data_IF_108349765662
#
_entry.id   IF_108349765662
#
_cell.length_a   1.000
_cell.length_b   1.000
_cell.length_c   1.000
_cell.angle_alpha   90.00
_cell.angle_beta   90.00
_cell.angle_gamma   90.00
#
_symmetry.space_group_name_H-M   'P 1'
#
loop_
_entity.id
_entity.type
_entity.pdbx_description
1 polymer ?
#
# COMPACT_ATOMS: atom_id res chain seq x y z
N UNK A 1 -21.51 -16.19 -10.69
CA UNK A 1 -21.53 -14.84 -11.24
C UNK A 1 -20.50 -14.60 -11.90
N UNK A 2 -20.45 -14.64 -13.74
CA UNK A 2 -19.68 -14.19 -14.89
C UNK A 2 -19.87 -13.19 -14.79
N UNK A 3 -18.81 -12.70 -14.53
CA UNK A 3 -18.04 -10.92 -14.16
C UNK A 3 -17.30 -10.92 -15.96
N UNK A 4 -17.38 -9.55 -16.40
CA UNK A 4 -16.66 -9.77 -17.52
C UNK A 4 -15.96 -8.61 -17.59
N UNK A 5 -15.15 -8.13 -18.36
CA UNK A 5 -13.96 -7.11 -18.09
C UNK A 5 -14.19 -5.85 -17.70
N UNK A 6 -13.65 -5.13 -16.36
CA UNK A 6 -14.13 -4.43 -16.20
C UNK A 6 -15.31 -4.14 -15.13
N UNK A 7 -15.67 -5.55 -14.69
CA UNK A 7 -16.96 -6.00 -13.39
C UNK A 7 -16.03 -6.68 -12.47
N UNK A 8 -16.88 -6.31 -11.23
CA UNK A 8 -16.17 -6.83 -10.38
C UNK A 8 -17.06 -6.28 -8.78
N UNK A 9 -16.50 -6.95 -7.83
CA UNK A 9 -16.86 -6.93 -6.41
C UNK A 9 -16.46 -6.15 -5.97
N UNK A 10 -17.35 -5.24 -5.01
CA UNK A 10 -16.52 -4.77 -3.41
C UNK A 10 -17.27 -4.93 -2.26
N UNK A 11 -16.14 -5.44 -1.00
CA UNK A 11 -17.10 -5.69 0.20
C UNK A 11 -16.07 -5.42 1.04
N UNK A 12 -16.85 -5.59 2.40
CA UNK A 12 -16.10 -5.02 3.74
C UNK A 12 -16.80 -6.18 4.32
N UNK A 13 -15.38 -6.80 4.78
CA UNK A 13 -15.20 -7.91 5.43
C UNK A 13 -13.99 -7.44 6.87
N UNK A 14 -14.10 -8.42 8.37
CA UNK A 14 -13.25 -8.44 9.07
C UNK A 14 -12.39 -9.67 9.14
N UNK A 15 -11.17 -9.23 9.48
CA UNK A 15 -10.22 -10.56 9.69
C UNK A 15 -9.69 -10.73 11.22
N UNK A 16 -9.76 -11.58 11.41
CA UNK A 16 -9.12 -11.84 13.35
C UNK A 16 -7.69 -12.30 12.81
N UNK A 17 -6.44 -11.73 12.98
CA UNK A 17 -5.58 -11.96 13.40
C UNK A 17 -5.02 -11.88 15.02
N UNK A 18 -4.88 -13.32 15.18
CA UNK A 18 -4.80 -13.91 16.17
C UNK A 18 -3.51 -14.08 17.15
N UNK A 19 -2.38 -13.59 16.12
CA UNK A 19 -0.40 -14.20 16.35
C UNK A 19 -0.24 -12.58 16.56
N UNK A 20 -0.94 -11.46 16.22
CA UNK A 20 -0.11 -10.16 16.47
C UNK A 20 -0.42 -9.46 17.67
N UNK A 21 1.02 -8.47 17.42
CA UNK A 21 1.14 -7.94 18.81
C UNK A 21 0.41 -6.56 18.49
N UNK A 22 0.06 -6.39 19.46
CA UNK A 22 -1.39 -4.94 19.30
C UNK A 22 -0.37 -3.74 19.23
N UNK A 23 -0.01 -2.54 18.94
CA UNK A 23 0.20 -1.41 18.65
C UNK A 23 -0.88 -0.47 18.66
N UNK A 24 -0.64 1.05 18.54
CA UNK A 24 -1.05 1.99 17.88
C UNK A 24 -1.65 1.70 16.50
N UNK A 25 -1.45 0.84 15.22
CA UNK A 25 -1.81 0.66 14.19
C UNK A 25 -1.84 -0.32 14.26
N UNK A 26 -1.50 -1.64 15.01
CA UNK A 26 -2.72 -2.63 15.19
C UNK A 26 -3.21 -3.45 16.29
N UNK A 27 -4.29 -4.01 15.59
CA UNK A 27 -5.43 -4.84 16.22
C UNK A 27 -5.56 -5.81 15.70
N UNK A 28 -6.18 -6.81 16.77
CA UNK A 28 -6.49 -8.44 16.81
C UNK A 28 -7.40 -8.51 15.70
N UNK A 29 -8.59 -7.34 15.55
CA UNK A 29 -9.31 -7.43 14.19
C UNK A 29 -8.91 -6.45 13.19
N UNK A 30 -9.42 -6.23 12.07
CA UNK A 30 -8.95 -5.68 10.92
C UNK A 30 -10.05 -5.73 9.76
N UNK A 31 -10.70 -4.14 10.15
CA UNK A 31 -11.87 -4.33 8.95
C UNK A 31 -11.09 -3.97 7.09
N UNK A 32 -11.76 -4.32 6.60
CA UNK A 32 -11.22 -4.20 5.07
C UNK A 32 -12.26 -3.95 4.25
N UNK A 33 -12.11 -2.99 3.22
CA UNK A 33 -12.77 -2.66 2.02
C UNK A 33 -12.08 -3.29 1.34
N UNK A 34 -12.37 -4.51 0.06
CA UNK A 34 -11.63 -5.37 -0.77
C UNK A 34 -12.45 -5.03 -1.96
N UNK A 35 -11.84 -4.85 -2.98
CA UNK A 35 -12.35 -4.80 -4.25
C UNK A 35 -11.69 -5.95 -5.08
N UNK A 36 -12.55 -6.86 -6.32
CA UNK A 36 -11.69 -7.25 -7.35
C UNK A 36 -12.48 -6.94 -8.31
N UNK A 37 -12.08 -6.89 -9.51
CA UNK A 37 -12.34 -7.00 -11.02
C UNK A 37 -11.51 -6.79 -11.68
N UNK A 38 -12.28 -8.11 -13.01
CA UNK A 38 -11.19 -8.41 -14.34
C UNK A 38 -10.78 -7.21 -14.35
N UNK A 39 -9.62 -7.44 -15.22
CA UNK A 39 -9.05 -6.83 -16.33
C UNK A 39 -8.46 -7.47 -17.72
N UNK A 40 -8.62 -6.98 -18.87
CA UNK A 40 -7.50 -7.67 -20.24
C UNK A 40 -5.83 -7.73 -20.05
N UNK A 41 -5.48 -8.72 -20.19
CA UNK A 41 -4.20 -9.75 -20.17
C UNK A 41 -3.78 -7.94 -21.08
N UNK A 42 -3.87 -7.31 -21.95
CA UNK A 42 -3.02 -6.86 -22.65
C UNK A 42 -2.17 -5.39 -22.01
N UNK A 43 -3.33 -5.01 -21.04
CA UNK A 43 -3.04 -3.95 -19.82
C UNK A 43 -2.05 -4.28 -19.09
N UNK A 44 -1.59 -5.41 -18.63
CA UNK A 44 -1.09 -6.20 -17.32
C UNK A 44 -0.35 -5.02 -16.36
N UNK A 45 1.05 -4.53 -17.32
CA UNK A 45 1.69 -3.97 -16.32
C UNK A 45 2.13 -2.67 -15.79
N UNK A 46 0.62 -1.79 -16.43
CA UNK A 46 0.58 -0.85 -15.56
C UNK A 46 -0.44 -0.16 -15.21
N UNK A 47 -1.68 -1.34 -15.36
CA UNK A 47 -2.76 -1.33 -14.67
C UNK A 47 -2.62 -1.14 -13.00
N UNK A 48 -1.80 -1.77 -12.21
CA UNK A 48 -2.00 -1.85 -11.04
C UNK A 48 -1.28 -0.67 -10.16
N UNK A 49 -0.06 0.46 -11.10
CA UNK A 49 -0.01 1.22 -10.86
C UNK A 49 -0.91 2.58 -11.21
N UNK A 50 -1.73 2.59 -12.04
CA UNK A 50 -2.40 3.43 -12.40
C UNK A 50 -4.31 3.37 -11.64
N UNK A 51 -4.27 1.61 -11.01
CA UNK A 51 -5.35 1.53 -9.81
C UNK A 51 -4.53 2.31 -8.55
N UNK A 52 -3.60 2.08 -8.32
CA UNK A 52 -3.16 2.64 -7.05
C UNK A 52 -2.66 3.95 -7.07
N UNK A 53 -3.01 4.95 -7.98
CA UNK A 53 -2.55 6.01 -8.15
C UNK A 53 -4.36 6.75 -8.06
N UNK A 54 -5.34 5.70 -8.64
CA UNK A 54 -6.48 6.53 -8.86
C UNK A 54 -7.44 6.18 -7.42
N UNK A 55 -7.02 4.74 -6.29
CA UNK A 55 -6.95 4.40 -5.14
C UNK A 55 -6.83 5.83 -4.40
N UNK A 56 -5.39 6.18 -4.26
CA UNK A 56 -5.27 7.39 -3.62
C UNK A 56 -5.39 8.79 -4.05
N UNK A 57 -6.09 9.52 -5.13
CA UNK A 57 -6.82 10.07 -5.68
C UNK A 57 -8.15 10.35 -4.78
N UNK A 58 -9.10 8.78 -4.59
CA UNK A 58 -9.60 8.92 -3.72
C UNK A 58 -9.87 9.03 -2.51
N UNK A 59 -8.27 8.66 -1.77
CA UNK A 59 -7.98 8.74 -0.82
C UNK A 59 -7.47 10.59 0.03
N UNK A 60 -7.35 11.30 -1.18
CA UNK A 60 -6.87 12.50 -0.92
C UNK A 60 -8.21 13.09 -0.88
N UNK A 61 -8.56 13.17 -2.42
CA UNK A 61 -10.21 13.68 -2.23
C UNK A 61 -10.89 13.94 -0.76
N UNK A 62 -11.07 12.28 -0.05
CA UNK A 62 -11.63 12.15 1.19
C UNK A 62 -10.63 12.71 2.19
N UNK A 63 -9.69 13.43 2.26
CA UNK A 63 -9.05 13.91 3.11
C UNK A 63 -9.01 15.26 2.85
N UNK A 64 -9.70 16.20 1.62
CA UNK A 64 -9.66 17.52 1.52
C UNK A 64 -10.76 18.19 1.74
N UNK A 65 -11.94 16.76 1.79
CA UNK A 65 -13.37 16.91 2.47
C UNK A 65 -13.44 16.84 3.69
N UNK A 66 -12.84 16.16 4.74
CA UNK A 66 -12.86 16.30 5.85
C UNK A 66 -11.86 17.74 6.08
N UNK A 67 -10.65 17.42 5.83
CA UNK A 67 -10.17 19.05 5.77
C UNK A 67 -10.79 20.29 5.90
N UNK A 68 -11.56 20.34 4.79
CA UNK A 68 -13.19 21.42 4.46
C UNK A 68 -13.84 21.56 5.81
N UNK A 69 -14.07 20.28 6.11
CA UNK A 69 -15.18 20.15 7.24
C UNK A 69 -14.79 20.44 8.65
N UNK A 70 -14.10 19.85 8.84
CA UNK A 70 -13.34 20.33 10.29
C UNK A 70 -12.07 21.40 10.31
N UNK A 71 -12.34 22.08 9.51
CA UNK A 71 -11.16 23.09 9.38
C UNK A 71 -9.90 22.86 9.62
N UNK A 72 -9.31 22.20 9.57
CA UNK A 72 -8.29 21.70 9.55
C UNK A 72 -6.80 21.14 8.09
N UNK A 73 -5.61 20.83 8.30
CA UNK A 73 -5.06 20.65 6.76
C UNK A 73 -5.66 19.47 6.11
N UNK A 74 -5.42 19.07 5.12
CA UNK A 74 -5.22 18.29 4.40
C UNK A 74 -3.35 18.10 4.59
N UNK A 75 -3.00 17.32 5.12
CA UNK A 75 -1.64 16.29 5.19
C UNK A 75 -1.10 15.81 4.03
N UNK A 76 -1.63 15.25 3.49
CA UNK A 76 -1.39 14.44 2.01
C UNK A 76 -0.84 15.10 1.13
N UNK A 77 0.23 14.55 0.52
CA UNK A 77 0.98 15.33 -0.64
C UNK A 77 -0.05 15.34 -1.50
N UNK A 78 0.10 16.10 -2.58
CA UNK A 78 -1.09 16.27 -3.75
C UNK A 78 -0.84 14.54 -4.78
N UNK A 79 0.72 14.40 -4.78
CA UNK A 79 1.56 13.40 -5.94
C UNK A 79 2.53 12.36 -4.57
N UNK A 80 2.35 11.22 -4.96
CA UNK A 80 3.25 9.85 -3.97
C UNK A 80 4.03 9.73 -5.25
N UNK A 81 4.98 9.80 -4.13
CA UNK A 81 6.45 9.13 -4.75
C UNK A 81 6.46 7.34 -5.05
N UNK A 82 6.70 7.27 -5.69
CA UNK A 82 7.21 5.71 -6.08
C UNK A 82 8.36 5.33 -6.06
N UNK A 83 8.44 3.81 -5.32
CA UNK A 83 9.46 3.26 -4.88
C UNK A 83 9.66 1.89 -5.29
N UNK A 84 10.78 1.36 -5.83
CA UNK A 84 11.03 -0.16 -5.38
C UNK A 84 11.35 -0.80 -4.14
N UNK A 85 10.95 -1.86 -3.25
CA UNK A 85 11.99 -2.56 -2.38
C UNK A 85 13.44 -2.84 -2.31
N UNK A 86 13.64 -2.87 -3.85
CA UNK A 86 15.03 -2.54 -4.50
C UNK A 86 15.26 -1.41 -4.44
N UNK A 87 15.04 -0.61 -4.71
CA UNK A 87 15.53 0.72 -4.52
C UNK A 87 15.45 1.46 -3.67
N UNK A 88 14.62 1.34 -2.43
CA UNK A 88 14.59 1.42 -1.03
C UNK A 88 15.71 0.57 -0.24
N UNK A 89 16.16 -0.65 -0.50
CA UNK A 89 17.17 -1.30 -0.40
C UNK A 89 18.46 -0.82 -0.92
N UNK A 90 18.69 0.15 -1.79
CA UNK A 90 20.07 0.79 -2.47
C UNK A 90 19.78 1.91 -1.96
N UNK A 91 18.89 2.73 -1.31
CA UNK A 91 19.00 4.18 -1.18
C UNK A 91 19.29 4.24 0.27
N UNK A 92 18.76 3.08 1.18
CA UNK A 92 19.52 2.78 2.36
C UNK A 92 19.85 1.41 3.13
N UNK A 93 20.61 1.16 2.22
CA UNK A 93 21.80 -0.16 2.59
C UNK A 93 22.64 -0.43 3.82
N UNK A 94 22.43 0.45 5.18
CA UNK A 94 22.98 0.47 6.33
C UNK A 94 21.80 0.30 7.47
N UNK A 95 20.34 0.70 6.66
CA UNK A 95 19.16 0.90 7.75
C UNK A 95 18.75 -0.82 7.90
N UNK A 96 17.87 -0.97 8.51
CA UNK A 96 17.24 -2.37 8.75
C UNK A 96 16.24 -1.82 8.02
N UNK A 97 15.23 -3.21 7.68
CA UNK A 97 14.14 -2.81 6.91
C UNK A 97 13.19 -1.69 7.22
N UNK A 98 12.20 -2.19 8.59
CA UNK A 98 11.69 -1.40 9.14
C UNK A 98 12.57 0.33 8.92
N UNK A 99 13.78 0.71 9.39
CA UNK A 99 14.49 1.59 9.39
C UNK A 99 14.38 2.33 7.78
N UNK A 100 14.34 1.80 6.73
CA UNK A 100 14.52 2.26 5.51
C UNK A 100 13.03 2.77 5.36
N UNK A 101 11.95 2.36 5.56
CA UNK A 101 10.61 2.12 5.82
C UNK A 101 10.09 3.85 6.08
N UNK A 102 10.62 3.90 7.70
CA UNK A 102 10.46 4.99 8.42
C UNK A 102 11.33 6.23 8.27
N UNK A 103 12.83 6.09 7.34
CA UNK A 103 13.65 7.21 6.66
C UNK A 103 12.58 7.91 5.55
N UNK A 104 12.37 7.24 5.16
CA UNK A 104 11.72 7.46 3.54
C UNK A 104 9.98 7.92 3.82
N UNK A 105 9.56 7.19 4.61
CA UNK A 105 8.13 8.14 4.77
C UNK A 105 8.17 9.59 5.62
N UNK A 106 9.41 9.42 6.43
CA UNK A 106 9.77 10.91 7.05
C UNK A 106 9.83 12.04 5.79
N UNK A 107 10.33 11.51 4.98
CA UNK A 107 10.88 12.33 3.76
C UNK A 107 9.83 12.85 2.88
N UNK A 108 8.70 12.12 2.98
CA UNK A 108 7.96 11.85 2.10
C UNK A 108 6.62 12.03 2.32
N UNK A 109 5.99 11.68 3.51
CA UNK A 109 4.55 12.00 3.79
C UNK A 109 3.77 10.54 3.54
N UNK A 110 4.16 10.09 2.23
CA UNK A 110 3.37 9.16 1.70
C UNK A 110 4.07 8.89 0.52
N UNK A 111 3.62 7.58 0.48
CA UNK A 111 4.22 6.84 -1.02
C UNK A 111 3.60 5.58 -1.48
N UNK A 112 4.38 5.30 -3.06
CA UNK A 112 3.61 3.50 -2.98
C UNK A 112 4.92 2.84 -3.08
N UNK A 113 4.82 1.80 -2.21
CA UNK A 113 5.77 0.75 -2.12
C UNK A 113 5.82 -0.07 -3.63
N UNK A 114 6.31 -0.36 -4.72
CA UNK A 114 6.26 -1.42 -5.53
C UNK A 114 6.90 -2.52 -5.31
N UNK A 115 6.57 -3.67 -5.96
CA UNK A 115 6.98 -5.05 -5.59
C UNK A 115 7.53 -5.39 -4.53
N UNK A 116 6.63 -4.82 -3.58
CA UNK A 116 6.75 -5.25 -2.03
C UNK A 116 6.72 -7.32 -2.05
N UNK A 117 7.82 -7.61 -1.16
CA UNK A 117 7.32 -9.05 -0.81
C UNK A 117 8.37 -9.52 -2.15
N UNK A 118 8.09 -8.83 -2.80
CA UNK A 118 9.23 -9.58 -4.26
C UNK A 118 10.86 -9.90 -3.20
N UNK A 119 11.84 -10.61 -3.85
CA UNK A 119 13.02 -11.02 -3.91
C UNK A 119 14.16 -10.19 -4.19
N UNK A 120 14.69 -9.48 -3.41
CA UNK A 120 15.80 -8.08 -3.77
C UNK A 120 17.36 -8.95 -4.17
N UNK A 121 18.26 -8.39 -4.83
CA UNK A 121 19.18 -8.78 -5.23
C UNK A 121 20.47 -9.39 -4.25
N UNK A 122 19.81 -8.82 -3.15
CA UNK A 122 20.80 -9.25 -1.65
C UNK A 122 20.35 -10.81 -1.34
N UNK A 123 19.00 -11.50 -2.20
CA UNK A 123 18.55 -12.42 -1.35
C UNK A 123 17.59 -12.07 -0.80
N UNK A 124 17.32 -10.98 -0.09
CA UNK A 124 16.43 -11.15 0.83
C UNK A 124 14.99 -10.53 0.34
N UNK A 125 14.17 -10.91 0.76
CA UNK A 125 12.56 -10.19 1.20
C UNK A 125 12.25 -9.38 2.06
N UNK A 126 12.16 -7.99 1.69
CA UNK A 126 11.49 -6.83 2.85
C UNK A 126 10.33 -7.45 3.62
N UNK A 127 9.10 -8.30 3.17
CA UNK A 127 8.18 -8.99 3.99
C UNK A 127 8.20 -10.15 3.38
N UNK A 128 7.08 -11.58 3.74
CA UNK A 128 6.60 -12.72 3.58
C UNK A 128 5.49 -12.65 2.86
N UNK A 129 5.12 -12.68 1.53
CA UNK A 129 3.55 -12.43 1.06
C UNK A 129 4.07 -13.60 0.19
N UNK A 130 2.49 -14.13 0.25
CA UNK A 130 3.00 -16.08 -0.35
C UNK A 130 2.93 -15.85 -1.84
N UNK A 131 3.85 -16.26 -2.68
CA UNK A 131 3.67 -16.13 -3.77
C UNK A 131 2.93 -17.24 -4.59
N UNK A 132 2.29 -17.90 -4.03
CA UNK A 132 1.58 -19.10 -4.57
C UNK A 132 0.01 -18.19 -5.11
N UNK A 133 -0.25 -17.28 -3.99
CA UNK A 133 -0.96 -16.50 -4.12
C UNK A 133 -1.41 -15.24 -4.81
N UNK A 134 0.14 -14.08 -4.89
CA UNK A 134 0.51 -12.76 -5.78
C UNK A 134 1.48 -12.86 -6.40
N UNK A 135 0.83 -12.09 -7.58
CA UNK A 135 2.57 -11.70 -8.53
C UNK A 135 2.88 -10.64 -7.69
N UNK A 136 3.96 -11.18 -7.10
CA UNK A 136 4.79 -9.74 -6.22
C UNK A 136 5.75 -9.24 -7.29
N UNK A 137 5.73 -9.21 -8.42
CA UNK A 137 5.85 -8.03 -9.44
C UNK A 137 5.46 -6.95 -9.62
N UNK A 138 3.61 -7.24 -9.30
CA UNK A 138 2.69 -6.32 -10.10
C UNK A 138 2.06 -6.63 -8.25
N UNK A 139 2.59 -5.78 -6.98
CA UNK A 139 2.19 -5.97 -5.74
C UNK A 139 2.80 -4.68 -5.62
N UNK A 140 1.50 -3.47 -5.35
CA UNK A 140 2.00 -2.37 -4.58
C UNK A 140 1.62 -2.03 -3.52
N UNK A 141 2.14 -1.57 -2.52
CA UNK A 141 1.35 -0.90 -1.29
C UNK A 141 1.40 0.79 -1.15
N UNK A 142 0.51 1.38 -0.54
CA UNK A 142 0.45 2.60 -0.20
C UNK A 142 0.71 2.75 1.44
N UNK A 143 1.78 3.85 1.55
CA UNK A 143 1.81 4.01 2.97
C UNK A 143 1.74 5.74 3.24
N UNK A 144 1.46 5.58 4.18
CA UNK A 144 1.01 7.15 4.92
C UNK A 144 1.99 7.30 6.36
N UNK A 145 2.40 8.77 6.47
CA UNK A 145 3.13 9.01 7.30
C UNK A 145 1.61 8.98 9.02
N UNK A 146 1.83 8.07 9.74
CA UNK A 146 1.91 8.26 11.02
C UNK A 146 2.48 9.27 11.90
N UNK A 147 2.18 10.58 12.18
CA UNK A 147 2.53 12.43 12.31
C UNK A 147 2.74 11.92 14.41
N UNK A 148 1.80 11.48 14.75
CA UNK A 148 1.94 11.05 16.17
C UNK A 148 2.39 10.27 16.77
N UNK A 149 3.19 9.04 15.82
CA UNK A 149 3.71 7.93 16.15
C UNK A 149 4.97 7.78 15.63
N UNK A 150 5.15 8.79 14.77
CA UNK A 150 6.42 8.62 13.55
C UNK A 150 6.56 7.81 12.96
N UNK A 151 5.95 6.91 12.80
CA UNK A 151 5.36 5.01 11.92
C UNK A 151 4.71 5.39 10.67
N UNK A 152 5.47 4.25 9.49
CA UNK A 152 4.56 4.13 8.47
C UNK A 152 4.06 3.17 8.85
N UNK A 153 2.39 4.04 7.99
CA UNK A 153 0.96 2.84 8.81
C UNK A 153 1.11 2.75 6.27
N UNK A 154 0.81 1.47 7.18
CA UNK A 154 0.24 0.35 5.49
C UNK A 154 -1.71 0.60 5.51
N UNK A 155 -1.92 1.71 3.99
CA UNK A 155 -3.41 1.89 3.64
C UNK A 155 -3.68 1.21 3.26
N UNK A 156 -3.45 0.61 2.43
CA UNK A 156 -3.80 -0.44 0.74
C UNK A 156 -2.69 -1.22 0.34
N UNK A 157 -3.12 -2.84 -0.46
CA UNK A 157 -2.75 -3.32 -0.83
C UNK A 157 -3.19 -3.37 -2.31
N UNK A 158 -2.58 -3.15 -3.36
CA UNK A 158 -3.29 -3.11 -4.78
C UNK A 158 -2.26 -4.25 -5.64
N UNK A 159 -2.89 -5.62 -5.86
CA UNK A 159 -2.01 -7.08 -6.57
C UNK A 159 -2.50 -7.24 -7.74
N UNK A 160 -2.19 -8.18 -8.82
CA UNK A 160 -2.47 -8.61 -9.38
C UNK A 160 -2.46 -10.41 -8.98
N UNK A 161 -3.43 -11.10 -8.78
CA UNK A 161 -3.90 -12.70 -8.51
C UNK A 161 -3.64 -13.30 -9.62
#
# INVERSE_FOLDING_TARGET
MDFKENEGLITKFTKIRRDIEEDPIKSLSRDEIVFQFIVSKDKSTKIIDDISQEIYKIIYSIADEISAKHKIRNILPKELKNITSQQLSNEYPNFSRDGRMETFIMETEAFILKAAGAKQFSGQRDKFIEPEIYDLIHHNEIYFRDRVNNAPIHIATISRL
#
